data_IF_529803718217
#
_entry.id   IF_529803718217
#
_cell.length_a   1.000
_cell.length_b   1.000
_cell.length_c   1.000
_cell.angle_alpha   90.00
_cell.angle_beta   90.00
_cell.angle_gamma   90.00
#
_symmetry.space_group_name_H-M   'P 1'
#
loop_
_entity.id
_entity.type
_entity.pdbx_description
1 polymer ?
#
# COMPACT_ATOMS: atom_id res chain seq x y z
N UNK A 1 -7.60 -15.03 -16.48
CA UNK A 1 -7.39 -13.30 -16.21
C UNK A 1 -6.86 -13.32 -14.92
N UNK A 2 -6.33 -12.43 -14.61
CA UNK A 2 -5.63 -12.45 -12.96
C UNK A 2 -6.17 -10.78 -12.57
N UNK A 3 -6.97 -11.40 -11.41
CA UNK A 3 -8.00 -10.43 -10.69
C UNK A 3 -6.84 -9.70 -10.06
N UNK A 4 -6.44 -8.76 -9.75
CA UNK A 4 -5.24 -7.77 -9.17
C UNK A 4 -6.28 -7.63 -8.22
N UNK A 5 -5.85 -7.66 -6.48
CA UNK A 5 -6.19 -7.40 -5.49
C UNK A 5 -6.32 -6.09 -5.19
N UNK A 6 -6.84 -5.13 -4.54
CA UNK A 6 -7.08 -3.49 -4.72
C UNK A 6 -5.86 -3.84 -3.21
N UNK A 7 -5.15 -2.90 -3.10
CA UNK A 7 -4.89 -2.80 -1.79
C UNK A 7 -5.82 -1.28 -1.02
N UNK A 8 -6.11 -2.32 0.15
CA UNK A 8 -7.25 -1.91 1.11
C UNK A 8 -6.33 -0.37 1.55
N UNK A 9 -6.87 0.76 1.70
CA UNK A 9 -6.39 1.71 2.62
C UNK A 9 -6.52 2.02 3.82
N UNK A 10 -5.21 1.61 4.37
CA UNK A 10 -5.59 1.56 5.76
C UNK A 10 -5.72 2.83 7.03
N UNK A 11 -6.66 3.21 7.45
CA UNK A 11 -7.15 4.22 7.86
C UNK A 11 -5.78 4.62 8.72
N UNK A 12 -5.13 5.76 8.72
CA UNK A 12 -4.11 6.37 9.39
C UNK A 12 -4.48 6.82 10.69
N UNK A 13 -4.47 6.16 11.83
CA UNK A 13 -4.37 6.46 13.30
C UNK A 13 -3.06 7.47 14.08
N UNK A 14 -3.90 8.76 13.81
CA UNK A 14 -2.91 9.62 14.37
C UNK A 14 -2.61 10.04 15.46
N UNK A 15 -3.48 9.40 16.68
CA UNK A 15 -3.05 9.18 17.83
C UNK A 15 -1.85 8.47 18.36
N UNK A 16 -0.58 7.99 17.28
CA UNK A 16 0.23 7.51 17.42
C UNK A 16 1.16 8.26 16.87
N UNK A 17 2.41 7.74 17.73
CA UNK A 17 3.68 8.73 16.21
C UNK A 17 3.53 7.50 15.26
N UNK A 18 3.82 8.27 13.91
CA UNK A 18 4.05 7.81 12.50
C UNK A 18 5.71 7.58 12.26
N UNK A 19 5.70 6.03 11.99
CA UNK A 19 7.06 5.91 11.28
C UNK A 19 7.35 5.79 9.92
N UNK A 20 8.12 6.46 9.34
CA UNK A 20 8.08 6.21 7.75
C UNK A 20 9.45 5.28 7.55
N UNK A 21 9.12 4.30 6.89
CA UNK A 21 10.46 3.74 5.65
C UNK A 21 10.63 4.81 5.05
N UNK A 22 11.89 4.33 4.46
CA UNK A 22 12.94 5.50 3.33
C UNK A 22 11.78 5.83 2.88
N UNK A 23 10.98 4.95 1.21
CA UNK A 23 10.55 5.24 0.47
C UNK A 23 9.12 6.28 0.80
N UNK A 24 8.68 5.75 1.73
CA UNK A 24 7.35 6.18 2.15
C UNK A 24 7.58 7.81 2.54
N UNK A 25 8.40 8.02 3.18
CA UNK A 25 9.11 9.23 3.42
C UNK A 25 8.94 10.11 2.32
N UNK A 26 10.20 9.33 0.92
CA UNK A 26 10.28 10.27 0.07
C UNK A 26 8.89 10.62 -0.53
N UNK A 27 8.25 9.99 -1.04
CA UNK A 27 6.86 9.78 -1.40
C UNK A 27 5.70 10.86 -1.01
N UNK A 28 6.07 10.97 0.51
CA UNK A 28 5.29 11.78 1.33
C UNK A 28 6.02 13.23 0.98
N UNK A 29 7.25 13.79 1.17
CA UNK A 29 8.07 15.10 0.67
C UNK A 29 7.65 15.02 -0.92
N UNK A 30 7.00 14.05 -1.68
CA UNK A 30 7.02 14.59 -2.92
C UNK A 30 5.29 15.10 -3.19
N UNK A 31 4.87 14.44 -2.34
CA UNK A 31 2.98 14.74 -2.44
C UNK A 31 2.96 16.35 -1.59
N UNK A 32 3.64 16.48 -0.55
CA UNK A 32 3.57 17.85 0.06
C UNK A 32 4.09 19.12 -0.60
N UNK A 33 5.45 18.59 -1.40
CA UNK A 33 5.94 19.52 -2.44
C UNK A 33 4.66 19.95 -3.39
N UNK A 34 4.48 18.68 -4.09
CA UNK A 34 3.34 19.26 -4.75
C UNK A 34 2.14 19.98 -4.25
N UNK A 35 1.31 19.71 -3.36
CA UNK A 35 0.50 19.72 -2.74
C UNK A 35 0.43 21.69 -2.44
N UNK A 36 2.02 22.44 -2.49
CA UNK A 36 2.13 23.65 -2.05
C UNK A 36 2.73 24.45 -3.43
N UNK A 37 2.84 23.63 -4.49
CA UNK A 37 2.89 23.99 -5.78
C UNK A 37 1.37 24.19 -5.94
N UNK A 38 0.89 23.39 -6.11
CA UNK A 38 -0.89 23.61 -7.34
C UNK A 38 -1.82 24.07 -5.73
N UNK A 39 -1.84 24.00 -5.45
CA UNK A 39 -3.39 24.35 -4.01
C UNK A 39 -3.06 25.41 -3.23
N UNK A 40 -1.94 25.52 -2.75
CA UNK A 40 -1.42 26.63 -1.98
C UNK A 40 -1.57 26.32 -1.05
N UNK A 41 -2.30 24.91 0.05
CA UNK A 41 -2.07 24.69 0.98
C UNK A 41 -1.85 22.70 1.21
N UNK A 42 -1.66 22.46 2.06
CA UNK A 42 -1.27 21.27 2.79
C UNK A 42 -2.42 20.42 3.38
N UNK A 43 -2.91 19.43 3.15
CA UNK A 43 -3.29 18.22 3.42
C UNK A 43 -2.61 17.62 3.96
N UNK A 44 -2.16 17.08 5.06
CA UNK A 44 -1.01 16.31 5.73
C UNK A 44 -1.39 14.64 5.55
N UNK A 45 -2.70 14.62 6.18
CA UNK A 45 -3.44 13.28 6.14
C UNK A 45 -3.37 12.69 4.80
N UNK A 46 -4.19 13.28 3.80
CA UNK A 46 -4.05 12.81 2.14
C UNK A 46 -2.30 12.48 1.97
N UNK A 47 -1.46 13.58 2.24
CA UNK A 47 0.23 13.05 1.57
C UNK A 47 0.19 11.91 2.56
N UNK A 48 -0.35 11.66 3.41
CA UNK A 48 0.40 10.07 4.54
C UNK A 48 -0.47 9.51 3.47
N UNK A 49 -1.66 9.11 3.43
CA UNK A 49 -2.50 8.18 3.23
C UNK A 49 -1.65 7.99 1.18
N UNK A 50 -1.98 8.54 0.63
CA UNK A 50 -0.59 8.49 -0.36
C UNK A 50 0.58 8.00 -0.57
N UNK A 51 1.29 8.22 0.92
CA UNK A 51 2.65 8.19 0.96
C UNK A 51 2.61 6.45 0.77
N UNK A 52 1.79 5.98 1.84
CA UNK A 52 1.80 4.77 2.42
C UNK A 52 1.25 3.55 1.43
N UNK A 53 -0.42 4.33 0.63
CA UNK A 53 -0.47 3.23 -0.36
C UNK A 53 0.52 3.34 -1.70
N UNK A 54 1.37 4.39 -2.22
CA UNK A 54 2.19 4.44 -3.02
C UNK A 54 3.50 3.38 -2.59
N UNK A 55 3.87 3.40 -1.83
CA UNK A 55 5.00 2.85 -1.07
C UNK A 55 4.22 1.05 -0.96
N UNK A 56 3.36 0.77 -0.99
CA UNK A 56 2.70 -0.18 -0.56
C UNK A 56 2.25 -1.33 -1.72
N UNK A 57 2.19 -0.19 -3.11
CA UNK A 57 1.97 -0.55 -4.28
C UNK A 57 3.74 -1.17 -5.02
N UNK A 58 4.27 -0.21 -4.77
CA UNK A 58 5.72 -0.23 -5.43
C UNK A 58 6.23 -2.01 -5.04
N UNK A 59 6.08 -2.12 -3.64
CA UNK A 59 6.66 -3.32 -3.07
C UNK A 59 6.32 -4.51 -3.44
N UNK A 60 4.77 -4.26 -3.72
CA UNK A 60 3.97 -5.67 -3.94
C UNK A 60 3.98 -6.01 -5.61
N UNK A 61 4.46 -4.55 -6.47
CA UNK A 61 4.58 -4.59 -8.03
C UNK A 61 5.77 -5.57 -7.88
N UNK A 62 6.98 -4.82 -7.18
CA UNK A 62 8.11 -5.31 -6.71
C UNK A 62 8.35 -7.08 -6.75
N UNK A 63 7.55 -7.48 -5.67
CA UNK A 63 7.08 -9.10 -5.26
C UNK A 63 6.68 -9.43 -6.48
N UNK A 64 5.82 -9.23 -7.26
CA UNK A 64 5.10 -10.10 -8.27
C UNK A 64 6.62 -9.49 -9.57
N UNK A 65 7.36 -8.64 -9.92
CA UNK A 65 8.15 -8.79 -10.66
C UNK A 65 9.43 -9.89 -10.85
N UNK A 66 9.77 -9.96 -9.16
CA UNK A 66 10.68 -10.70 -8.02
C UNK A 66 9.77 -12.14 -8.23
N UNK A 67 9.04 -12.78 -8.86
CA UNK A 67 8.37 -14.28 -8.92
C UNK A 67 7.85 -14.39 -7.38
N UNK A 68 8.17 -13.88 -6.31
CA UNK A 68 7.64 -14.10 -4.96
C UNK A 68 6.11 -13.80 -5.18
N UNK A 69 5.61 -14.84 -6.42
CA UNK A 69 3.76 -14.70 -5.46
C UNK A 69 3.52 -15.60 -4.68
N UNK A 70 3.03 -15.97 -4.04
CA UNK A 70 2.42 -16.69 -3.49
C UNK A 70 1.53 -17.58 -4.03
N UNK A 71 2.00 -18.99 -4.65
CA UNK A 71 1.34 -19.93 -5.59
C UNK A 71 0.36 -20.89 -4.47
N UNK A 72 -0.63 -20.11 -4.31
CA UNK A 72 -1.66 -21.36 -3.36
C UNK A 72 -1.77 -22.71 -4.82
N UNK A 73 -1.88 -23.94 -4.68
CA UNK A 73 -2.15 -25.19 -5.19
C UNK A 73 -4.00 -24.87 -5.46
N UNK A 74 -4.49 -25.16 -6.12
CA UNK A 74 -5.98 -25.19 -6.39
C UNK A 74 -6.53 -25.99 -5.02
N UNK A 75 -6.21 -26.54 -4.21
CA UNK A 75 -6.75 -26.99 -2.65
C UNK A 75 -6.81 -25.74 -2.00
N UNK A 76 -5.34 -25.19 -1.54
CA UNK A 76 -5.43 -24.08 -0.79
C UNK A 76 -6.04 -23.19 -1.17
N UNK A 77 -6.41 -22.24 -3.30
CA UNK A 77 -6.78 -21.50 -3.37
C UNK A 77 -8.44 -21.61 -2.87
N UNK A 78 -9.18 -22.99 -3.17
CA UNK A 78 -10.58 -23.17 -2.58
C UNK A 78 -11.09 -23.06 -0.97
N UNK A 79 -10.00 -23.80 -0.26
CA UNK A 79 -9.77 -23.00 1.29
C UNK A 79 -9.34 -21.71 1.22
N UNK A 80 -8.92 -20.64 0.77
CA UNK A 80 -9.30 -19.31 1.27
C UNK A 80 -10.31 -18.97 0.71
N UNK A 81 -10.33 -19.25 -0.99
CA UNK A 81 -12.21 -18.91 -0.94
C UNK A 81 -13.11 -18.99 -0.11
N UNK A 82 -13.07 -19.98 0.65
CA UNK A 82 -14.07 -20.61 1.41
C UNK A 82 -14.07 -20.20 2.88
N UNK A 83 -13.01 -18.64 3.03
CA UNK A 83 -12.94 -18.51 4.24
C UNK A 83 -12.00 -19.76 5.32
N UNK A 84 -11.74 -20.70 4.66
CA UNK A 84 -11.14 -21.24 5.64
C UNK A 84 -9.14 -21.04 6.08
N UNK A 85 -8.98 -21.21 7.18
CA UNK A 85 -7.82 -20.19 7.09
C UNK A 85 -6.92 -21.49 6.85
N UNK A 86 -5.69 -20.78 6.02
CA UNK A 86 -4.87 -21.42 5.52
C UNK A 86 -3.94 -20.96 5.77
N UNK A 87 -3.17 -21.53 6.99
CA UNK A 87 -1.78 -21.07 7.98
C UNK A 87 -1.59 -22.41 9.19
#
# INVERSE_FOLDING_TARGET
>A
MSEGQTLNQDDIDISKPINFAPRELCLFKAELDRQLTESGGVDILKALNNAFYLAGLERSIKQFDEGKVVKFTAEEWEAFVNEQSIL
#
